data_IF_616832565053
#
_entry.id   IF_616832565053
#
_cell.length_a   1.000
_cell.length_b   1.000
_cell.length_c   1.000
_cell.angle_alpha   90.00
_cell.angle_beta   90.00
_cell.angle_gamma   90.00
#
_symmetry.space_group_name_H-M   'P 1'
#
loop_
_entity.id
_entity.type
_entity.pdbx_description
1 polymer ?
#
# COMPACT_ATOMS: atom_id res chain seq x y z
N UNK A 1 -14.29 19.07 -0.60
CA UNK A 1 -13.12 18.85 -0.05
C UNK A 1 -12.00 18.15 -0.08
N UNK A 2 -12.46 16.61 1.18
CA UNK A 2 -10.98 15.79 0.75
C UNK A 2 -11.29 14.95 -0.66
N UNK A 3 -11.88 14.85 -1.20
CA UNK A 3 -11.84 13.98 -2.77
C UNK A 3 -10.96 14.74 -3.34
N UNK A 4 -11.66 16.06 -3.99
CA UNK A 4 -10.62 16.90 -4.43
C UNK A 4 -8.74 16.74 -3.94
N UNK A 5 -8.35 17.09 -2.74
CA UNK A 5 -7.43 16.78 -2.28
C UNK A 5 -6.82 15.62 -2.67
N UNK A 6 -7.27 14.21 -2.42
CA UNK A 6 -6.87 13.03 -2.56
C UNK A 6 -6.49 13.01 -4.26
N UNK A 7 -7.54 13.53 -5.08
CA UNK A 7 -7.26 13.10 -6.56
C UNK A 7 -5.87 14.65 -6.93
N UNK A 8 -5.36 14.96 -6.43
CA UNK A 8 -4.81 15.51 -6.42
C UNK A 8 -3.49 15.43 -5.95
N UNK A 9 -3.01 14.47 -5.10
CA UNK A 9 -2.50 13.59 -4.25
C UNK A 9 -2.11 12.22 -5.06
N UNK A 10 -3.14 12.03 -5.67
CA UNK A 10 -2.66 10.71 -6.39
C UNK A 10 -2.37 10.64 -7.76
N UNK A 11 -2.29 12.47 -8.11
CA UNK A 11 -1.78 12.71 -9.50
C UNK A 11 -0.28 12.99 -9.06
N UNK A 12 0.05 13.80 -7.85
CA UNK A 12 1.44 13.90 -7.64
C UNK A 12 2.32 12.39 -6.98
N UNK A 13 1.92 11.17 -6.98
CA UNK A 13 2.42 10.09 -6.90
C UNK A 13 2.19 9.61 -8.17
N UNK A 14 1.52 9.70 -8.72
CA UNK A 14 1.89 9.22 -9.75
C UNK A 14 2.67 9.72 -11.12
N UNK A 15 3.04 11.24 -10.66
CA UNK A 15 4.25 11.76 -11.14
C UNK A 15 5.15 11.30 -10.80
N UNK A 16 5.09 11.19 -9.51
CA UNK A 16 6.59 10.84 -8.94
C UNK A 16 7.07 9.49 -9.03
N UNK A 17 5.99 8.29 -9.08
CA UNK A 17 6.59 7.06 -9.78
C UNK A 17 6.74 6.79 -11.17
N UNK A 18 6.10 7.90 -12.35
CA UNK A 18 6.95 7.26 -13.31
C UNK A 18 8.25 8.14 -13.54
N UNK A 19 8.53 9.52 -12.85
CA UNK A 19 9.90 9.41 -12.66
C UNK A 19 11.13 8.87 -12.13
N UNK A 20 10.76 8.25 -11.18
CA UNK A 20 11.59 7.07 -10.58
C UNK A 20 11.38 5.79 -11.14
N UNK A 21 10.47 5.23 -11.75
CA UNK A 21 10.99 4.24 -13.14
C UNK A 21 11.15 4.37 -14.32
N UNK A 22 11.20 5.82 -14.87
CA UNK A 22 12.04 5.92 -16.07
C UNK A 22 13.71 6.29 -15.60
N UNK A 23 13.69 6.74 -14.42
CA UNK A 23 15.35 6.86 -14.01
C UNK A 23 15.40 5.76 -13.89
N UNK A 24 14.89 4.66 -13.45
CA UNK A 24 15.73 3.35 -13.09
C UNK A 24 16.04 2.55 -14.60
N UNK A 25 14.79 2.92 -15.52
CA UNK A 25 15.18 2.56 -17.30
C UNK A 25 16.26 3.25 -17.47
N UNK A 26 15.94 4.17 -17.67
CA UNK A 26 17.60 5.14 -18.19
C UNK A 26 19.05 4.59 -17.47
N UNK A 27 18.84 3.89 -16.10
CA UNK A 27 20.13 3.37 -15.68
C UNK A 27 20.34 1.77 -15.96
N UNK A 28 19.16 1.22 -16.19
CA UNK A 28 19.84 0.12 -16.70
C UNK A 28 19.10 -0.83 -18.06
N UNK A 29 19.43 0.27 -18.88
CA UNK A 29 19.26 0.16 -20.45
C UNK A 29 17.61 -0.06 -20.96
N UNK A 30 16.46 -0.28 -19.93
CA UNK A 30 15.29 -0.18 -20.53
C UNK A 30 14.23 -1.44 -19.30
N UNK A 31 13.25 -1.85 -19.45
CA UNK A 31 12.62 -2.80 -18.69
C UNK A 31 12.66 -4.37 -19.57
N UNK A 32 13.45 -4.27 -20.13
CA UNK A 32 13.84 -6.11 -20.97
C UNK A 32 15.11 -6.51 -20.28
N UNK A 33 16.04 -5.56 -20.53
CA UNK A 33 17.50 -5.28 -20.40
C UNK A 33 17.26 -5.63 -18.90
N UNK A 34 16.99 -5.05 -17.95
CA UNK A 34 17.13 -4.75 -16.34
C UNK A 34 16.41 -5.97 -15.89
N UNK A 35 15.56 -6.87 -16.54
CA UNK A 35 14.83 -8.08 -16.44
C UNK A 35 16.05 -9.22 -16.64
N UNK A 36 16.48 -8.97 -18.16
CA UNK A 36 17.45 -9.73 -18.47
C UNK A 36 19.07 -9.78 -17.16
N UNK A 37 19.03 -8.94 -17.17
CA UNK A 37 20.25 -8.06 -16.02
C UNK A 37 19.75 -9.13 -14.56
N UNK A 38 18.71 -9.11 -14.13
CA UNK A 38 18.31 -9.57 -13.06
C UNK A 38 17.95 -10.94 -13.40
N UNK A 39 18.16 -11.32 -14.22
CA UNK A 39 18.09 -12.96 -14.40
C UNK A 39 19.02 -13.43 -13.70
N UNK A 40 20.35 -12.78 -14.87
CA UNK A 40 21.58 -13.27 -14.77
C UNK A 40 22.70 -12.97 -13.07
N UNK A 41 21.74 -12.57 -12.38
CA UNK A 41 22.11 -12.72 -11.13
C UNK A 41 22.57 -13.67 -10.29
N UNK A 42 23.21 -14.53 -9.74
CA UNK A 42 23.20 -15.89 -8.84
C UNK A 42 22.02 -15.81 -7.99
N UNK A 43 21.65 -16.75 -7.88
CA UNK A 43 20.60 -17.28 -6.87
C UNK A 43 20.90 -16.98 -5.36
N UNK A 44 20.08 -15.88 -4.58
CA UNK A 44 20.50 -16.08 -2.95
C UNK A 44 19.96 -16.45 -2.31
N UNK A 45 19.95 -16.92 -0.53
CA UNK A 45 19.28 -17.17 0.31
C UNK A 45 17.67 -16.54 0.35
N UNK A 46 17.64 -15.15 0.13
CA UNK A 46 16.22 -15.26 -0.06
C UNK A 46 15.38 -15.52 -1.88
N UNK A 47 16.02 -15.97 -2.75
CA UNK A 47 15.94 -15.79 -3.76
C UNK A 47 16.70 -17.38 -4.74
N UNK A 48 16.71 -18.49 -4.03
CA UNK A 48 17.36 -19.72 -4.31
C UNK A 48 17.01 -20.40 -5.93
N UNK A 49 15.68 -19.82 -6.41
CA UNK A 49 15.57 -20.28 -7.77
C UNK A 49 15.54 -18.86 -8.66
N UNK A 50 16.41 -18.10 -8.01
CA UNK A 50 16.84 -16.65 -9.27
C UNK A 50 15.59 -15.41 -8.60
N UNK A 51 15.97 -14.43 -9.28
CA UNK A 51 15.43 -13.23 -8.92
C UNK A 51 13.65 -12.79 -9.78
N UNK A 52 14.05 -14.07 -10.90
CA UNK A 52 12.95 -13.84 -11.70
C UNK A 52 11.82 -15.28 -12.01
N UNK A 53 12.30 -15.84 -10.86
CA UNK A 53 11.60 -17.16 -10.61
C UNK A 53 10.05 -16.73 -10.14
N UNK A 54 8.68 -17.27 -10.55
CA UNK A 54 7.29 -17.03 -10.15
C UNK A 54 7.24 -17.95 -9.10
N UNK A 55 8.14 -18.88 -9.13
CA UNK A 55 7.36 -19.92 -8.06
C UNK A 55 7.96 -19.37 -6.24
N UNK A 56 9.18 -18.61 -6.21
CA UNK A 56 9.44 -18.36 -4.88
C UNK A 56 10.18 -19.36 -4.17
N UNK A 57 10.56 -20.24 -4.99
CA UNK A 57 11.19 -21.67 -4.26
C UNK A 57 10.61 -22.15 -3.02
N UNK A 58 11.64 -22.20 -1.96
CA UNK A 58 10.97 -22.49 -0.36
C UNK A 58 10.29 -22.11 -0.07
N UNK A 59 10.18 -20.66 -0.54
CA UNK A 59 9.29 -19.44 0.06
C UNK A 59 8.13 -19.38 -0.85
N UNK A 60 7.55 -20.09 -1.94
CA UNK A 60 6.42 -20.12 -2.45
C UNK A 60 5.34 -19.77 -1.78
N UNK A 61 5.06 -20.48 -0.71
CA UNK A 61 4.15 -20.57 0.48
C UNK A 61 3.97 -19.24 0.88
N UNK A 62 5.00 -18.49 1.32
CA UNK A 62 4.84 -17.28 1.94
C UNK A 62 4.66 -16.21 0.85
N UNK A 63 5.14 -16.34 -0.31
CA UNK A 63 4.75 -15.51 -1.79
C UNK A 63 3.39 -15.83 -1.74
N UNK A 64 2.46 -16.71 -2.03
CA UNK A 64 1.29 -17.31 -1.83
C UNK A 64 0.23 -16.10 -0.98
N UNK A 65 1.06 -16.53 0.40
CA UNK A 65 0.04 -15.88 1.27
C UNK A 65 0.09 -14.23 1.43
N UNK A 66 1.04 -13.82 0.91
CA UNK A 66 1.41 -12.49 0.82
C UNK A 66 0.67 -11.90 -0.21
N UNK A 67 0.44 -12.65 -1.30
CA UNK A 67 -0.67 -12.57 -2.79
C UNK A 67 -2.00 -12.51 -2.01
N UNK A 68 -2.32 -13.57 -1.41
CA UNK A 68 -3.93 -13.34 -0.92
C UNK A 68 -4.17 -12.78 0.02
N UNK A 69 -3.44 -12.29 1.20
CA UNK A 69 -3.56 -10.93 1.74
C UNK A 69 -3.79 -9.41 1.39
N UNK A 70 -2.74 -9.39 0.13
CA UNK A 70 -2.57 -8.43 -0.74
C UNK A 70 -3.93 -7.68 -0.78
N UNK A 71 -4.27 -8.85 -1.69
CA UNK A 71 -5.48 -8.86 -3.12
C UNK A 71 -6.90 -9.01 -2.11
N UNK A 72 -6.84 -9.67 -1.54
CA UNK A 72 -8.54 -10.58 -0.75
C UNK A 72 -8.54 -9.37 0.33
N UNK A 73 -7.60 -8.89 1.37
CA UNK A 73 -7.53 -8.73 2.93
C UNK A 73 -7.88 -7.17 2.43
N UNK A 74 -7.43 -6.36 1.75
CA UNK A 74 -7.52 -5.00 1.06
C UNK A 74 -8.88 -4.80 0.85
N UNK A 75 -9.90 -5.84 0.52
CA UNK A 75 -11.04 -5.66 0.12
C UNK A 75 -12.15 -5.56 1.22
N UNK A 76 -11.92 -6.55 2.46
CA UNK A 76 -12.13 -6.05 3.74
C UNK A 76 -11.95 -4.54 4.15
N UNK A 77 -10.73 -4.34 3.98
CA UNK A 77 -10.76 -2.57 4.52
C UNK A 77 -11.75 -2.00 4.94
N UNK A 78 -12.15 -1.58 6.13
CA UNK A 78 -13.15 -0.50 6.07
C UNK A 78 -13.47 0.41 5.68
N UNK A 79 -12.40 0.86 5.11
CA UNK A 79 -12.26 2.37 4.09
C UNK A 79 -12.09 1.85 2.49
N UNK A 80 -11.71 1.04 2.42
CA UNK A 80 -12.53 0.91 0.72
C UNK A 80 -13.97 0.67 0.83
N UNK A 81 -14.53 -0.35 1.74
CA UNK A 81 -16.26 -0.50 1.92
C UNK A 81 -16.78 0.98 1.96
N UNK A 82 -16.45 2.14 2.80
CA UNK A 82 -17.49 3.20 2.84
C UNK A 82 -16.97 3.76 1.72
N UNK A 83 -15.95 3.95 0.32
CA UNK A 83 -15.51 4.46 -0.75
C UNK A 83 -16.88 3.72 -1.78
N UNK A 84 -16.67 2.34 -1.42
CA UNK A 84 -17.91 1.37 -2.31
C UNK A 84 -19.29 2.18 -2.09
N UNK A 85 -19.56 2.09 -0.71
CA UNK A 85 -20.94 2.67 -0.08
C UNK A 85 -21.57 4.28 -0.51
N UNK A 86 -20.26 4.85 -0.81
CA UNK A 86 -20.49 6.43 -1.27
C UNK A 86 -20.68 7.01 -2.56
N UNK A 87 -20.52 5.93 -3.51
CA UNK A 87 -21.09 5.29 -4.82
C UNK A 87 -22.03 5.80 -5.24
N UNK A 88 -22.34 7.21 -5.88
CA UNK A 88 -23.65 7.13 -6.65
C UNK A 88 -24.90 6.82 -7.73
N UNK A 89 -23.99 6.35 -8.26
CA UNK A 89 -24.04 5.96 -9.69
C UNK A 89 -23.02 4.70 -10.01
N UNK A 90 -23.72 3.47 -10.00
CA UNK A 90 -23.07 2.35 -10.18
C UNK A 90 -22.29 2.16 -11.48
N UNK A 91 -23.22 2.81 -12.54
CA UNK A 91 -22.64 2.71 -14.20
C UNK A 91 -20.94 3.55 -14.38
N UNK A 92 -20.88 4.60 -13.54
CA UNK A 92 -19.86 5.66 -13.67
C UNK A 92 -18.47 4.20 -12.94
N UNK A 93 -18.70 3.49 -11.94
CA UNK A 93 -17.62 2.59 -11.83
C UNK A 93 -17.25 1.75 -13.25
N UNK A 94 -17.82 1.54 -14.37
CA UNK A 94 -17.70 0.87 -15.38
C UNK A 94 -16.47 1.55 -16.30
N UNK A 95 -17.00 3.00 -16.17
CA UNK A 95 -16.52 3.96 -16.77
C UNK A 95 -14.67 4.01 -16.16
N UNK A 96 -15.11 4.18 -14.94
CA UNK A 96 -13.39 5.01 -14.32
C UNK A 96 -12.75 3.90 -14.02
N UNK A 97 -13.46 1.98 -14.04
CA UNK A 97 -12.08 1.52 -13.59
C UNK A 97 -11.13 1.07 -14.37
N UNK A 98 -11.17 1.11 -15.89
CA UNK A 98 -9.72 0.82 -16.60
C UNK A 98 -9.22 1.90 -16.33
N UNK A 99 -9.50 3.31 -16.16
CA UNK A 99 -8.59 4.32 -15.62
C UNK A 99 -8.09 4.02 -13.99
N UNK A 100 -8.56 3.41 -12.93
CA UNK A 100 -8.06 3.39 -12.01
C UNK A 100 -7.32 1.86 -12.24
N UNK A 101 -7.53 0.68 -12.47
CA UNK A 101 -6.81 -0.30 -13.13
C UNK A 101 -5.19 0.16 -13.42
N UNK A 102 -5.26 1.21 -14.60
CA UNK A 102 -4.05 1.66 -15.80
C UNK A 102 -3.38 2.31 -14.27
N UNK A 103 -3.96 3.47 -13.58
CA UNK A 103 -3.15 4.20 -12.45
C UNK A 103 -2.54 3.13 -11.46
N UNK A 104 -3.48 2.28 -10.87
CA UNK A 104 -3.35 1.08 -10.30
C UNK A 104 -2.07 0.47 -10.17
N UNK A 105 -1.98 -0.03 -11.67
CA UNK A 105 -0.76 -0.88 -12.81
C UNK A 105 0.18 -0.21 -12.76
N UNK A 106 0.39 1.23 -12.85
CA UNK A 106 2.30 1.76 -13.10
C UNK A 106 2.12 2.50 -11.43
N UNK A 107 1.05 2.46 -10.32
CA UNK A 107 1.65 2.80 -9.12
C UNK A 107 2.44 1.54 -8.54
N UNK A 108 1.82 0.36 -8.53
CA UNK A 108 1.73 -0.97 -7.67
C UNK A 108 3.10 -1.59 -8.91
N UNK A 109 2.66 -1.71 -10.00
CA UNK A 109 3.62 -2.41 -11.06
C UNK A 109 5.18 -1.99 -10.77
N UNK A 110 4.80 -0.43 -10.91
CA UNK A 110 5.82 0.74 -11.08
C UNK A 110 7.02 0.47 -9.38
N UNK A 111 5.91 0.17 -8.46
CA UNK A 111 7.01 0.00 -6.84
C UNK A 111 7.49 -1.59 -6.94
N UNK A 112 6.94 -2.18 -7.64
CA UNK A 112 7.35 -3.99 -7.37
C UNK A 112 8.72 -3.96 -8.78
N UNK A 113 8.44 -3.48 -10.07
CA UNK A 113 9.48 -3.03 -10.80
C UNK A 113 10.71 -1.85 -10.40
N UNK A 114 10.64 -1.14 -9.60
CA UNK A 114 11.34 -0.51 -9.12
C UNK A 114 12.21 -1.42 -7.92
N UNK A 115 12.17 -1.85 -7.23
CA UNK A 115 12.60 -2.24 -6.10
C UNK A 115 13.14 -3.46 -6.41
N UNK A 116 12.40 -4.67 -7.57
CA UNK A 116 13.31 -6.06 -7.73
C UNK A 116 14.59 -5.01 -8.96
N UNK A 117 14.28 -4.01 -9.67
CA UNK A 117 15.38 -3.39 -10.44
C UNK A 117 16.52 -2.88 -9.63
N UNK A 118 16.42 -2.53 -8.19
CA UNK A 118 17.15 -1.95 -7.08
C UNK A 118 18.22 -2.92 -6.95
N UNK A 119 18.25 -4.09 -7.14
CA UNK A 119 19.01 -5.00 -6.80
C UNK A 119 20.30 -4.93 -7.91
N UNK A 120 19.77 -4.27 -9.15
CA UNK A 120 21.29 -4.18 -10.16
C UNK A 120 21.90 -2.81 -9.75
N UNK A 121 21.38 -1.80 -8.73
CA UNK A 121 22.23 -0.53 -8.71
C UNK A 121 22.19 -0.41 -7.34
N UNK A 122 21.98 -1.41 -6.23
CA UNK A 122 22.34 -0.84 -5.33
C UNK A 122 22.70 -3.19 -4.36
N UNK A 123 23.41 -3.35 -4.75
CA UNK A 123 23.66 -4.56 -4.75
C UNK A 123 23.70 -5.21 -2.98
N UNK A 124 24.09 -4.01 -1.86
CA UNK A 124 24.25 -4.17 -0.55
C UNK A 124 23.97 -2.98 0.11
N UNK A 125 22.31 -3.52 0.77
CA UNK A 125 21.93 -2.54 1.91
C UNK A 125 21.28 -3.24 2.84
N UNK A 126 21.76 -2.27 4.18
CA UNK A 126 21.69 -2.88 5.74
C UNK A 126 20.30 -3.31 5.82
N UNK A 127 19.05 -2.25 5.50
CA UNK A 127 17.36 -3.09 5.84
C UNK A 127 16.56 -2.81 4.50
N UNK A 128 16.18 -3.79 3.83
CA UNK A 128 15.40 -3.45 2.99
C UNK A 128 14.06 -2.03 3.18
N UNK A 129 14.00 -1.26 4.03
CA UNK A 129 13.52 -0.01 4.26
C UNK A 129 14.00 1.25 3.57
N UNK A 130 15.48 1.01 3.97
CA UNK A 130 16.48 1.93 2.97
C UNK A 130 16.53 1.52 1.34
N UNK A 131 15.90 1.10 0.98
CA UNK A 131 16.47 0.61 -0.51
C UNK A 131 15.48 1.66 -1.39
N UNK A 132 14.63 2.27 -1.22
CA UNK A 132 13.80 3.17 -1.85
C UNK A 132 14.53 4.81 -1.95
N UNK A 133 14.30 5.08 -0.05
CA UNK A 133 15.44 6.54 0.06
C UNK A 133 16.71 6.47 -0.62
N UNK A 134 17.66 5.16 -0.15
CA UNK A 134 18.93 5.43 -1.33
C UNK A 134 18.36 5.35 -3.01
N UNK A 135 17.86 4.52 -3.23
CA UNK A 135 17.61 4.56 -4.73
C UNK A 135 17.18 6.06 -5.40
N UNK A 136 16.20 6.72 -4.89
CA UNK A 136 15.77 7.85 -5.05
C UNK A 136 16.91 9.36 -5.11
N UNK A 137 17.40 9.31 -3.93
CA UNK A 137 18.26 10.03 -3.64
C UNK A 137 19.46 9.74 -4.61
N UNK A 138 20.24 8.73 -5.27
CA UNK A 138 21.07 7.99 -6.50
C UNK A 138 20.43 8.60 -7.36
N UNK A 139 19.42 8.64 -8.37
CA UNK A 139 18.82 8.60 -9.18
C UNK A 139 18.30 9.65 -10.01
N UNK A 140 17.68 10.44 -8.95
CA UNK A 140 17.14 11.77 -9.57
C UNK A 140 17.43 12.69 -9.30
N UNK A 141 17.75 13.68 -10.05
CA UNK A 141 17.91 14.93 -9.72
C UNK A 141 17.06 15.90 -8.52
N UNK A 142 17.75 16.85 -8.08
CA UNK A 142 17.29 17.43 -6.88
C UNK A 142 15.86 17.78 -7.01
N UNK A 143 15.87 18.30 -8.12
CA UNK A 143 14.06 19.11 -8.42
C UNK A 143 12.92 18.13 -8.38
N UNK A 144 13.69 16.69 -8.75
CA UNK A 144 12.65 15.40 -8.80
C UNK A 144 12.51 14.95 -7.16
N UNK A 145 13.85 15.08 -6.55
CA UNK A 145 14.17 14.45 -5.06
C UNK A 145 12.90 14.98 -4.43
N UNK A 146 12.47 16.28 -4.85
CA UNK A 146 11.55 17.03 -3.73
C UNK A 146 9.97 16.32 -4.02
N UNK A 147 9.71 16.25 -5.85
CA UNK A 147 8.41 15.88 -5.99
C UNK A 147 8.41 14.51 -5.67
N UNK A 148 9.38 13.84 -5.70
CA UNK A 148 8.75 12.25 -5.32
C UNK A 148 8.96 12.40 -3.69
N UNK A 149 9.33 12.71 -2.70
CA UNK A 149 9.22 12.77 -1.17
C UNK A 149 7.76 13.44 -1.03
N UNK A 150 7.74 14.44 -1.84
CA UNK A 150 6.26 15.03 -1.44
C UNK A 150 4.81 14.36 -1.97
N UNK A 151 5.33 13.26 -3.08
CA UNK A 151 4.70 12.14 -3.28
C UNK A 151 4.23 11.01 -2.25
N UNK A 152 5.38 10.98 -1.77
CA UNK A 152 5.55 10.00 -0.65
C UNK A 152 4.33 10.61 0.55
N UNK A 153 4.69 11.81 1.04
CA UNK A 153 4.20 12.64 2.15
C UNK A 153 2.80 12.47 1.85
N UNK A 154 2.37 13.29 0.30
CA UNK A 154 0.76 13.01 0.18
C UNK A 154 0.75 11.47 0.01
N UNK A 155 0.88 10.24 -0.10
CA UNK A 155 0.55 8.94 -0.31
C UNK A 155 -0.08 8.29 1.16
N UNK A 156 1.25 8.87 1.93
CA UNK A 156 1.03 8.39 3.55
C UNK A 156 -0.14 9.14 4.39
N UNK A 157 0.13 11.03 4.37
CA UNK A 157 -0.97 11.46 4.61
C UNK A 157 -2.90 10.92 3.96
N UNK A 158 -2.95 10.69 2.92
CA UNK A 158 -4.35 10.43 2.46
C UNK A 158 -4.79 9.19 2.84
N UNK A 159 -3.51 8.16 2.65
CA UNK A 159 -4.01 6.42 3.68
C UNK A 159 -4.42 7.31 5.59
N UNK A 160 -3.45 8.10 5.68
CA UNK A 160 -3.26 7.82 7.63
C UNK A 160 -4.83 8.64 7.70
N UNK A 161 -5.11 10.09 6.95
CA UNK A 161 -7.26 10.71 7.15
C UNK A 161 -7.53 9.59 7.60
N UNK A 162 -8.13 8.72 5.93
CA UNK A 162 -8.85 8.02 5.75
C UNK A 162 -8.95 6.62 7.28
N UNK A 163 -7.77 5.78 7.09
CA UNK A 163 -7.92 4.93 8.55
C UNK A 163 -7.92 5.67 10.05
N UNK A 164 -7.56 6.85 10.55
CA UNK A 164 -8.39 7.69 11.42
C UNK A 164 -9.38 8.35 11.62
N UNK A 165 -10.32 8.39 10.35
CA UNK A 165 -11.35 9.01 10.56
C UNK A 165 -12.48 7.54 10.84
N UNK A 166 -12.03 6.61 10.12
CA UNK A 166 -12.93 5.48 10.74
C UNK A 166 -12.70 4.75 12.03
N UNK A 167 -11.11 4.64 12.81
CA UNK A 167 -10.78 4.35 13.76
C UNK A 167 -11.68 5.49 15.33
N UNK A 168 -11.64 6.64 14.42
CA UNK A 168 -12.62 7.94 15.58
C UNK A 168 -13.65 7.56 15.68
N UNK A 169 -14.16 7.14 14.36
CA UNK A 169 -15.55 7.18 14.27
C UNK A 169 -15.86 6.21 14.97
N UNK A 170 -15.86 5.15 14.95
CA UNK A 170 -15.49 3.35 15.69
C UNK A 170 -15.70 3.58 16.93
N UNK A 171 -14.76 4.31 17.96
CA UNK A 171 -14.60 4.68 19.10
C UNK A 171 -15.64 5.22 19.87
N UNK A 172 -15.87 6.77 19.12
CA UNK A 172 -16.84 7.81 19.14
C UNK A 172 -18.17 7.70 19.16
N UNK A 173 -18.77 6.56 18.23
CA UNK A 173 -19.93 5.93 17.76
C UNK A 173 -20.50 5.00 18.16
N UNK A 174 -19.34 3.99 17.47
CA UNK A 174 -19.80 2.87 17.35
C UNK A 174 -19.89 2.15 18.92
N UNK A 175 -18.79 2.01 19.77
CA UNK A 175 -18.38 1.60 20.59
C UNK A 175 -19.01 2.34 21.59
N UNK A 176 -20.07 3.56 21.37
CA UNK A 176 -20.81 4.14 22.67
C UNK A 176 -22.29 3.88 22.46
N UNK A 177 -22.60 3.64 21.13
CA UNK A 177 -23.90 2.90 20.61
C UNK A 177 -24.88 4.49 20.82
N UNK A 178 -24.24 5.74 20.47
CA UNK A 178 -24.52 7.47 20.21
C UNK A 178 -24.09 7.69 19.67
N UNK A 179 -24.74 9.08 18.76
CA UNK A 179 -24.33 9.95 18.36
C UNK A 179 -23.20 10.82 19.01
N UNK A 180 -21.85 10.46 17.85
CA UNK A 180 -20.27 11.41 18.47
C UNK A 180 -20.84 13.09 18.90
N UNK A 181 -20.51 13.61 20.06
CA UNK A 181 -19.85 14.70 20.16
C UNK A 181 -19.00 15.32 20.10
N UNK A 182 -18.24 16.55 20.20
CA UNK A 182 -17.28 17.02 19.97
C UNK A 182 -15.77 16.59 20.62
N UNK A 183 -16.25 16.34 22.35
CA UNK A 183 -15.01 15.88 23.19
C UNK A 183 -15.22 14.41 22.67
N UNK A 184 -16.46 13.64 22.18
CA UNK A 184 -15.60 12.14 22.08
C UNK A 184 -14.87 11.97 21.05
N UNK A 185 -15.30 12.89 19.81
CA UNK A 185 -14.59 12.92 18.77
C UNK A 185 -12.78 13.21 19.10
N UNK A 186 -12.37 14.52 20.00
CA UNK A 186 -11.09 14.66 20.30
C UNK A 186 -10.68 13.41 20.89
N UNK A 187 -11.43 12.88 22.32
CA UNK A 187 -11.00 11.84 22.95
C UNK A 187 -10.55 10.27 21.68
N UNK A 188 -11.29 10.59 21.02
CA UNK A 188 -11.16 9.35 19.88
C UNK A 188 -9.54 9.71 19.11
N UNK A 189 -9.65 11.03 18.43
CA UNK A 189 -8.41 11.28 17.75
C UNK A 189 -6.94 10.96 18.54
N UNK A 190 -7.21 12.06 20.24
CA UNK A 190 -6.14 11.30 20.87
C UNK A 190 -5.51 10.11 21.04
N UNK A 191 -6.89 8.88 21.41
CA UNK A 191 -6.45 7.53 21.58
C UNK A 191 -5.72 7.31 19.94
N UNK A 192 -6.00 7.40 19.18
CA UNK A 192 -5.84 6.77 17.21
C UNK A 192 -4.11 7.74 17.45
N UNK A 193 -4.12 8.79 17.92
CA UNK A 193 -2.52 9.25 17.85
C UNK A 193 -1.31 8.70 18.71
N UNK A 194 -1.91 8.22 19.80
CA UNK A 194 -1.02 7.67 20.65
C UNK A 194 -1.06 6.57 20.98
N UNK A 195 -1.57 5.47 20.52
CA UNK A 195 -1.48 3.95 20.09
C UNK A 195 -0.65 4.36 18.75
N UNK A 196 -0.93 5.14 17.75
CA UNK A 196 -0.03 5.28 16.25
C UNK A 196 1.24 5.58 16.99
N UNK A 197 1.59 6.56 17.69
CA UNK A 197 2.85 7.21 18.09
C UNK A 197 3.45 6.15 18.98
N UNK A 198 3.07 5.36 20.09
CA UNK A 198 3.37 4.05 20.60
C UNK A 198 3.90 3.06 19.60
N UNK A 199 2.94 2.98 18.94
CA UNK A 199 3.25 1.79 17.76
C UNK A 199 5.05 2.27 17.22
N UNK A 200 4.53 3.41 16.80
CA UNK A 200 5.96 4.21 15.73
C UNK A 200 7.38 3.92 16.35
N UNK A 201 7.45 3.23 18.00
CA UNK A 201 8.61 3.42 18.55
C UNK A 201 9.27 1.94 18.58
N UNK A 202 8.28 1.29 17.85
CA UNK A 202 8.46 -0.38 17.70
C UNK A 202 9.66 -0.24 16.83
N UNK A 203 10.99 -0.44 17.09
CA UNK A 203 12.00 -0.44 16.18
C UNK A 203 12.30 -1.85 15.61
N UNK A 204 12.93 -2.03 14.30
CA UNK A 204 13.50 -3.26 14.23
C UNK A 204 12.24 -4.36 13.08
N UNK A 205 10.97 -3.68 12.85
CA UNK A 205 10.35 -4.38 12.35
C UNK A 205 10.17 -3.44 11.23
N UNK A 206 10.37 -4.37 9.80
CA UNK A 206 9.61 -3.96 8.56
C UNK A 206 8.10 -3.58 8.50
N UNK A 207 8.40 -2.29 7.94
CA UNK A 207 7.02 -1.88 7.82
C UNK A 207 6.05 -2.11 7.51
N UNK A 208 6.66 -3.35 5.84
CA UNK A 208 5.20 -4.22 4.74
C UNK A 208 4.95 -4.87 6.08
N UNK A 209 5.72 -5.41 6.88
CA UNK A 209 5.18 -6.84 7.79
C UNK A 209 3.95 -5.95 8.85
N UNK A 210 4.49 -4.96 9.25
CA UNK A 210 3.30 -4.88 10.01
C UNK A 210 1.90 -4.19 9.02
N UNK A 211 2.39 -3.70 8.01
CA UNK A 211 0.61 -3.38 7.29
C UNK A 211 0.51 -4.83 6.74
N UNK A 212 0.82 -5.75 6.53
CA UNK A 212 0.52 -7.05 5.86
C UNK A 212 -0.14 -7.73 7.85
N UNK A 213 0.77 -7.97 8.37
CA UNK A 213 -0.27 -7.90 10.02
C UNK A 213 -1.33 -7.59 10.27
N UNK A 214 -1.86 -6.05 9.82
CA UNK A 214 -2.77 -5.66 10.36
C UNK A 214 -4.02 -6.05 9.60
N UNK A 215 -3.54 -6.00 8.02
CA UNK A 215 -4.49 -6.32 6.43
C UNK A 215 -4.80 -7.53 7.20
N UNK A 216 -4.10 -8.65 7.60
CA UNK A 216 -4.63 -9.95 8.15
C UNK A 216 -5.38 -10.07 9.21
N UNK A 217 -5.53 -9.15 10.13
CA UNK A 217 -6.03 -9.40 11.32
C UNK A 217 -7.48 -8.53 10.19
N UNK A 218 -7.95 -7.56 10.32
CA UNK A 218 -8.97 -6.82 9.69
C UNK A 218 -9.39 -7.59 8.81
N UNK A 219 -9.00 -8.20 7.56
CA UNK A 219 -9.39 -9.27 6.65
C UNK A 219 -9.65 -10.43 7.14
N UNK A 220 -9.47 -10.87 8.34
CA UNK A 220 -9.99 -12.13 8.80
C UNK A 220 -11.28 -11.68 9.54
N UNK A 221 -11.28 -10.36 10.24
CA UNK A 221 -12.38 -9.98 11.15
C UNK A 221 -13.91 -9.57 10.44
N UNK A 222 -13.27 -9.13 9.17
CA UNK A 222 -14.33 -8.50 8.55
C UNK A 222 -14.60 -9.61 6.99
N UNK A 223 -13.75 -10.25 6.40
CA UNK A 223 -14.02 -10.62 5.71
C UNK A 223 -14.74 -11.83 5.31
N UNK A 224 -14.59 -12.63 6.59
CA UNK A 224 -15.10 -13.99 6.57
C UNK A 224 -16.95 -13.43 7.16
N UNK A 225 -17.19 -12.78 8.51
CA UNK A 225 -18.95 -12.40 8.25
C UNK A 225 -19.58 -11.96 7.53
N UNK A 226 -18.69 -11.02 6.59
CA UNK A 226 -19.62 -9.96 5.07
C UNK A 226 -19.80 -11.58 4.08
N UNK A 227 -18.49 -12.49 4.00
CA UNK A 227 -19.05 -13.39 2.44
C UNK A 227 -19.60 -14.67 3.21
N UNK A 228 -19.96 -14.42 4.78
CA UNK A 228 -20.97 -15.60 5.08
C UNK A 228 -22.62 -14.90 5.10
N UNK A 229 -22.51 -13.05 5.42
CA UNK A 229 -23.77 -12.50 5.30
C UNK A 229 -24.03 -12.76 3.80
N UNK A 230 -23.93 -12.15 2.79
CA UNK A 230 -23.71 -12.59 1.53
C UNK A 230 -24.28 -14.09 1.06
N UNK A 231 -23.23 -14.94 1.20
CA UNK A 231 -23.47 -16.02 0.75
C UNK A 231 -24.67 -17.17 0.99
N UNK A 232 -25.08 -16.85 2.99
CA UNK A 232 -25.25 -17.72 3.09
C UNK A 232 -27.19 -17.08 3.77
N UNK A 233 -26.95 -15.23 3.46
CA UNK A 233 -28.08 -15.27 4.30
C UNK A 233 -28.43 -14.94 5.62
N UNK A 234 -27.82 -15.12 6.53
CA UNK A 234 -27.81 -15.38 7.98
C UNK A 234 -27.77 -13.43 8.86
N UNK A 235 -28.64 -12.76 8.78
CA UNK A 235 -28.91 -11.97 9.17
C UNK A 235 -28.66 -12.02 10.71
N UNK A 236 -28.39 -13.35 11.13
CA UNK A 236 -28.26 -13.43 12.65
C UNK A 236 -26.89 -12.99 13.18
N UNK A 237 -26.13 -12.20 13.32
CA UNK A 237 -24.87 -12.14 14.29
C UNK A 237 -25.02 -11.29 15.04
#
# INVERSE_FOLDING_TARGET
>A
GVLYTEAMQGVVMLVGMLMLVGAIFSKVGGPWEGMQALAALPPSDLANNGFVSLSGGERGLFILSLVVVTSIAVWAQPQMMQRHFAIADPRQLKKTTPLAMFILTVLVGGAYFAAALSRLILPEVASPDQVMPKLVQMLLPEFALHIFVLAIVSASLSTATGIYHIAVSALSEDLRGRPSNRLSWFTGIAICVLVSGGCAQIKGQLVALLCTTSWSIVGAMALVPYVALVRFGRRNA
#
